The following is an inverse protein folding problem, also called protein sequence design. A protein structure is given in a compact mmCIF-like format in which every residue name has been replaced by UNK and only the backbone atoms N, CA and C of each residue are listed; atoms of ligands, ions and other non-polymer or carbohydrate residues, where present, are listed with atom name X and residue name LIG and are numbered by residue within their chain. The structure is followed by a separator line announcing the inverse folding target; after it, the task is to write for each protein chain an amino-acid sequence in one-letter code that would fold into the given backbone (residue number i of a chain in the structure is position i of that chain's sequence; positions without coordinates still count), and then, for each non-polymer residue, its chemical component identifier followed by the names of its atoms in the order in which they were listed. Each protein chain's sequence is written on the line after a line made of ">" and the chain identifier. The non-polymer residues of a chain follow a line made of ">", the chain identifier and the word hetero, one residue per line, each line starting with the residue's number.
data_IF_319946871625
#
_entry.id   IF_319946871625
#
_cell.length_a   1.000
_cell.length_b   1.000
_cell.length_c   1.000
_cell.angle_alpha   90.00
_cell.angle_beta   90.00
_cell.angle_gamma   90.00
#
_symmetry.space_group_name_H-M   'P 1'
#
loop_
_entity.id
_entity.type
_entity.pdbx_description
1 polymer ?
#
# COMPACT_ATOMS: atom_id res chain seq x y z
N UNK A 1 15.57 -10.54 -4.16
CA UNK A 1 14.33 -10.76 -3.82
C UNK A 1 14.05 -11.41 -2.89
N UNK A 2 13.29 -10.82 -1.53
CA UNK A 2 12.85 -11.57 -0.61
C UNK A 2 11.49 -11.19 -0.42
N UNK A 3 9.93 -11.25 -0.80
CA UNK A 3 9.20 -10.80 -0.92
C UNK A 3 8.63 -11.79 0.34
N UNK A 4 9.05 -10.22 1.67
CA UNK A 4 8.74 -10.89 3.00
C UNK A 4 7.23 -10.87 3.59
N UNK A 5 7.00 -11.49 4.29
CA UNK A 5 5.36 -12.07 4.20
C UNK A 5 4.51 -10.92 4.88
N UNK A 6 5.15 -9.87 5.52
CA UNK A 6 4.73 -8.36 5.83
C UNK A 6 4.48 -7.21 4.29
N UNK A 7 5.61 -7.74 3.40
CA UNK A 7 5.42 -6.88 2.03
C UNK A 7 4.25 -7.77 1.41
N UNK A 8 3.61 -8.64 1.41
CA UNK A 8 2.63 -9.55 1.26
C UNK A 8 1.29 -9.09 1.27
N UNK A 9 1.43 -9.07 2.76
CA UNK A 9 0.52 -8.72 3.65
C UNK A 9 -0.32 -7.14 3.35
N UNK A 10 0.96 -6.38 3.09
CA UNK A 10 0.52 -4.83 2.50
C UNK A 10 0.15 -5.00 1.23
N UNK A 11 0.58 -5.54 0.49
CA UNK A 11 0.42 -5.41 -1.18
C UNK A 11 -1.17 -6.08 -1.29
N UNK A 12 -1.68 -7.13 -0.54
CA UNK A 12 -2.92 -7.94 -0.34
C UNK A 12 -3.82 -6.79 0.37
N UNK A 13 -3.43 -5.70 1.50
CA UNK A 13 -4.60 -5.02 1.75
C UNK A 13 -4.15 -3.79 0.28
N UNK A 14 -3.52 -2.97 0.09
CA UNK A 14 -3.38 -2.11 -0.49
C UNK A 14 -4.24 -2.33 -1.99
N UNK A 15 -4.35 -3.74 -2.66
CA UNK A 15 -5.38 -4.41 -3.29
C UNK A 15 -6.71 -4.25 -2.73
N UNK A 16 -6.90 -4.91 -1.42
CA UNK A 16 -8.50 -4.50 -1.15
C UNK A 16 -8.71 -3.36 -1.33
N UNK A 17 -8.36 -2.08 -0.41
CA UNK A 17 -8.11 -1.25 -0.45
C UNK A 17 -8.31 -0.22 -2.18
N UNK A 18 -7.63 -0.87 -2.97
CA UNK A 18 -8.12 -0.34 -4.51
C UNK A 18 -9.43 -0.70 -4.65
N UNK A 19 -9.49 -2.46 -4.43
CA UNK A 19 -10.92 -2.97 -4.51
C UNK A 19 -12.13 -1.67 -4.14
N UNK A 20 -12.11 -1.67 -2.80
CA UNK A 20 -12.99 -0.55 -2.20
C UNK A 20 -13.13 1.01 -3.36
N UNK A 21 -11.51 1.27 -3.67
CA UNK A 21 -11.73 2.44 -4.04
C UNK A 21 -12.59 2.27 -5.66
N UNK A 22 -12.49 1.36 -6.40
CA UNK A 22 -13.60 1.15 -7.54
C UNK A 22 -14.72 1.34 -7.14
N UNK A 23 -15.29 0.81 -6.27
CA UNK A 23 -16.61 0.90 -5.90
C UNK A 23 -17.28 2.24 -4.67
N UNK A 24 -15.72 3.26 -4.59
CA UNK A 24 -16.50 4.23 -3.67
C UNK A 24 -15.80 6.12 -4.82
N UNK A 25 -17.12 6.07 -5.59
CA UNK A 25 -17.29 7.35 -6.07
C UNK A 25 -16.80 8.43 -6.30
N UNK A 26 -16.64 8.93 -4.28
CA UNK A 26 -16.27 9.95 -3.37
C UNK A 26 -14.82 10.37 -4.11
N UNK A 27 -14.51 11.21 -4.10
CA UNK A 27 -13.18 12.07 -4.73
C UNK A 27 -12.28 12.08 -3.65
N UNK A 28 -12.83 12.29 -2.04
CA UNK A 28 -11.78 12.37 -1.18
C UNK A 28 -11.62 10.91 -0.61
N UNK A 29 -12.76 10.61 -0.32
CA UNK A 29 -12.19 8.75 -0.17
C UNK A 29 -11.51 8.34 -1.19
N UNK A 30 -11.12 8.31 -2.47
CA UNK A 30 -10.25 8.24 -3.05
C UNK A 30 -8.76 8.72 -3.25
N UNK A 31 -8.70 10.09 -2.42
CA UNK A 31 -7.26 10.71 -2.33
C UNK A 31 -7.12 10.39 -0.89
N UNK A 32 -7.63 9.97 -0.07
CA UNK A 32 -7.59 9.09 1.63
C UNK A 32 -6.87 7.72 1.16
N UNK A 33 -8.01 7.07 0.48
CA UNK A 33 -7.20 5.48 0.06
C UNK A 33 -5.63 5.46 -0.75
N UNK A 34 -5.76 6.92 -1.69
CA UNK A 34 -4.36 6.92 -2.27
C UNK A 34 -3.67 7.44 -1.07
N UNK A 35 -3.87 8.46 -0.06
CA UNK A 35 -2.57 8.79 0.54
C UNK A 35 -1.87 7.62 1.82
N UNK A 36 -2.98 6.68 2.22
CA UNK A 36 -3.21 5.49 2.19
C UNK A 36 -1.89 4.64 1.94
N UNK A 37 -2.29 4.26 0.70
CA UNK A 37 -1.16 3.36 0.15
C UNK A 37 -0.37 4.09 -0.02
N UNK A 38 0.18 5.04 -0.35
CA UNK A 38 1.52 5.96 -0.07
C UNK A 38 2.30 5.45 0.97
N UNK A 39 1.68 6.08 2.20
CA UNK A 39 2.15 5.77 3.62
C UNK A 39 2.65 4.40 3.74
N UNK A 40 1.37 3.51 3.54
CA UNK A 40 2.05 1.78 3.27
C UNK A 40 3.08 1.84 2.45
N UNK A 41 3.66 2.24 1.56
CA UNK A 41 4.51 1.89 0.43
C UNK A 41 5.97 2.60 0.85
N UNK A 42 5.57 3.73 1.49
CA UNK A 42 6.82 4.03 2.52
C UNK A 42 7.03 3.97 3.77
N UNK A 43 6.24 3.43 4.65
CA UNK A 43 6.63 2.60 5.30
C UNK A 43 7.22 1.03 5.25
N UNK A 44 6.64 0.39 4.03
CA UNK A 44 7.47 -0.59 3.48
C UNK A 44 8.79 -0.24 3.02
N UNK A 45 9.19 0.48 2.45
CA UNK A 45 10.48 1.12 2.06
C UNK A 45 11.64 1.29 3.25
N UNK A 46 11.00 1.78 4.55
CA UNK A 46 11.40 2.19 5.64
C UNK A 46 11.75 1.08 6.49
N UNK A 47 10.79 0.00 6.31
CA UNK A 47 10.96 -1.29 7.44
C UNK A 47 12.24 -2.24 6.48
N UNK A 48 12.23 -2.23 5.18
CA UNK A 48 13.70 -2.46 4.45
C UNK A 48 14.32 -2.06 3.87
N UNK A 49 15.84 -1.29 4.77
CA UNK A 49 17.09 -0.96 4.38
C UNK A 49 17.89 -1.76 3.77
N UNK A 50 17.59 -3.01 3.48
CA UNK A 50 18.19 -3.63 3.11
C UNK A 50 17.97 -4.18 1.50
N UNK A 51 17.29 -3.50 1.06
CA UNK A 51 16.86 -2.88 -0.62
C UNK A 51 18.22 -2.01 -1.08
N UNK A 52 18.90 -1.06 -0.45
CA UNK A 52 19.79 -0.41 -1.32
C UNK A 52 21.21 -1.32 -0.88
N UNK A 53 21.24 -2.25 -1.39
CA UNK A 53 22.58 -2.53 -2.47
C UNK A 53 22.51 -3.43 -3.51
#
# INVERSE_FOLDING_TARGET
>A
MMMCDKCKELDGKIERYRRHATRINDQLAHDGIKKLIEEMQVQRAALHPEQKK
#
